data_IF_191791898804
#
_entry.id   IF_191791898804
#
_cell.length_a   1.000
_cell.length_b   1.000
_cell.length_c   1.000
_cell.angle_alpha   90.00
_cell.angle_beta   90.00
_cell.angle_gamma   90.00
#
_symmetry.space_group_name_H-M   'P 1'
#
loop_
_entity.id
_entity.type
_entity.pdbx_description
1 polymer ?
#
# COMPACT_ATOMS: atom_id res chain seq x y z
N UNK A 1 37.00 27.71 -4.13
CA UNK A 1 36.35 27.68 -2.88
C UNK A 1 35.66 26.43 -3.13
N UNK A 2 35.77 25.27 -2.08
CA UNK A 2 35.25 23.86 -1.91
C UNK A 2 34.03 24.42 -0.75
N UNK A 3 32.71 24.68 -1.13
CA UNK A 3 31.66 24.48 -0.09
C UNK A 3 31.55 22.83 0.61
N UNK A 4 32.18 22.50 1.82
CA UNK A 4 32.18 21.52 2.70
C UNK A 4 30.44 22.09 2.69
N UNK A 5 29.51 21.18 2.18
CA UNK A 5 28.46 20.14 2.48
C UNK A 5 28.40 19.55 3.64
N UNK A 6 28.14 20.36 4.74
CA UNK A 6 28.08 19.79 6.25
C UNK A 6 26.78 18.64 6.20
N UNK A 7 26.92 17.63 5.84
CA UNK A 7 26.06 16.43 6.17
C UNK A 7 25.60 16.20 7.27
N UNK A 8 24.06 16.86 7.87
CA UNK A 8 23.66 16.85 8.90
C UNK A 8 23.51 15.24 9.26
N UNK A 9 24.18 15.52 10.86
CA UNK A 9 24.51 13.59 11.35
C UNK A 9 23.05 12.66 11.17
N UNK A 10 22.19 13.01 11.16
CA UNK A 10 20.61 13.03 10.90
C UNK A 10 20.79 12.38 9.66
N UNK A 11 20.76 13.08 8.59
CA UNK A 11 20.66 12.68 7.38
C UNK A 11 21.19 11.45 7.07
N UNK A 12 22.73 11.05 7.40
CA UNK A 12 23.59 10.06 7.64
C UNK A 12 22.97 8.75 7.96
N UNK A 13 22.55 8.74 9.11
CA UNK A 13 22.02 7.82 10.04
C UNK A 13 20.81 7.22 9.41
N UNK A 14 19.56 8.01 8.55
CA UNK A 14 18.38 7.69 8.57
C UNK A 14 18.87 6.94 6.29
N UNK A 15 20.02 7.43 6.11
CA UNK A 15 20.30 6.42 4.84
C UNK A 15 20.90 4.98 5.34
N UNK A 16 21.33 5.13 6.23
CA UNK A 16 21.75 3.58 6.29
C UNK A 16 20.12 2.73 7.07
N UNK A 17 19.52 3.59 8.09
CA UNK A 17 18.64 2.94 8.99
C UNK A 17 17.48 2.00 7.63
N UNK A 18 16.92 3.40 6.81
CA UNK A 18 16.40 2.84 5.70
C UNK A 18 16.38 1.55 5.11
N UNK A 19 17.42 1.07 4.42
CA UNK A 19 17.86 -0.02 4.02
C UNK A 19 17.77 -1.13 4.79
N UNK A 20 18.07 -1.22 5.90
CA UNK A 20 18.28 -2.11 7.05
C UNK A 20 16.14 -2.22 7.67
N UNK A 21 15.87 -1.27 7.57
CA UNK A 21 14.42 -1.62 7.87
C UNK A 21 13.61 -2.34 6.75
N UNK A 22 13.76 -2.27 5.92
CA UNK A 22 13.15 -2.45 4.37
C UNK A 22 13.24 -4.32 4.36
N UNK A 23 14.57 -4.46 4.73
CA UNK A 23 15.53 -5.76 4.38
C UNK A 23 14.70 -6.66 5.69
N UNK A 24 14.85 -5.62 7.28
CA UNK A 24 14.20 -6.44 8.09
C UNK A 24 12.64 -7.02 7.57
N UNK A 25 12.29 -5.81 7.31
CA UNK A 25 10.80 -5.82 6.96
C UNK A 25 10.31 -7.12 5.81
N UNK A 26 11.16 -7.12 4.81
CA UNK A 26 11.18 -8.45 3.57
C UNK A 26 11.42 -9.80 4.38
N UNK A 27 12.81 -9.30 5.14
CA UNK A 27 12.75 -10.92 6.41
C UNK A 27 11.40 -11.91 7.37
N UNK A 28 11.39 -10.82 8.23
CA UNK A 28 10.02 -10.93 8.55
C UNK A 28 8.67 -11.67 7.78
N UNK A 29 8.12 -10.65 6.53
CA UNK A 29 7.18 -11.24 5.83
C UNK A 29 7.74 -12.33 5.19
N UNK A 30 9.26 -12.92 4.95
CA UNK A 30 9.09 -14.09 4.28
C UNK A 30 9.39 -15.23 5.30
N UNK A 31 9.94 -15.01 6.41
CA UNK A 31 9.48 -15.67 7.44
C UNK A 31 8.24 -15.98 8.02
N UNK A 32 7.27 -15.30 7.81
CA UNK A 32 6.17 -15.38 8.43
C UNK A 32 5.10 -16.19 7.67
N UNK A 33 5.55 -16.33 6.15
CA UNK A 33 5.25 -17.37 5.37
C UNK A 33 5.27 -18.57 5.40
N UNK A 34 6.67 -18.92 5.97
CA UNK A 34 7.23 -20.12 5.85
C UNK A 34 7.28 -20.61 7.34
N UNK A 35 7.37 -19.85 8.35
CA UNK A 35 7.23 -19.81 9.81
C UNK A 35 5.96 -19.16 10.67
N UNK A 36 5.81 -19.29 10.34
CA UNK A 36 4.14 -17.98 10.77
C UNK A 36 4.04 -17.76 12.42
N UNK A 37 4.68 -16.83 12.76
CA UNK A 37 4.27 -16.43 14.20
C UNK A 37 3.09 -16.41 14.58
N UNK A 38 2.60 -17.68 15.59
CA UNK A 38 1.31 -18.11 15.36
C UNK A 38 0.84 -18.96 15.05
N UNK A 39 1.22 -19.93 14.40
CA UNK A 39 0.86 -21.12 14.06
C UNK A 39 -0.03 -21.54 12.46
N UNK A 40 -0.24 -19.98 11.66
CA UNK A 40 -0.37 -20.03 10.35
C UNK A 40 -0.42 -18.40 10.10
N UNK A 41 -0.24 -18.48 8.86
CA UNK A 41 0.22 -17.25 7.67
C UNK A 41 -1.19 -16.60 7.59
N UNK A 42 -1.04 -15.08 7.51
CA UNK A 42 -2.13 -14.18 6.79
C UNK A 42 -2.70 -14.84 5.46
N UNK A 43 -2.60 -15.47 4.74
CA UNK A 43 -3.03 -16.08 4.23
C UNK A 43 -4.14 -17.25 4.22
N UNK A 44 -3.46 -18.14 4.95
CA UNK A 44 -4.47 -19.32 5.58
C UNK A 44 -5.21 -18.40 6.68
N UNK A 45 -4.57 -17.71 7.59
CA UNK A 45 -6.02 -16.92 8.44
C UNK A 45 -7.16 -16.46 7.10
N UNK A 46 -6.97 -16.01 6.74
CA UNK A 46 -8.05 -15.34 5.52
C UNK A 46 -8.84 -16.14 4.87
N UNK A 47 -8.16 -17.57 4.89
CA UNK A 47 -9.10 -18.25 3.99
C UNK A 47 -10.01 -19.12 4.97
N UNK A 48 -9.40 -19.56 5.77
CA UNK A 48 -9.87 -20.38 7.34
C UNK A 48 -11.13 -18.91 8.10
N UNK A 49 -10.34 -18.55 9.38
CA UNK A 49 -10.93 -17.33 10.14
C UNK A 49 -11.68 -16.22 9.80
N UNK A 50 -11.26 -15.78 8.25
CA UNK A 50 -11.90 -14.74 8.12
C UNK A 50 -13.14 -15.10 6.88
N UNK A 51 -12.85 -16.20 6.63
CA UNK A 51 -13.69 -16.71 5.08
C UNK A 51 -14.37 -15.90 4.41
N UNK A 52 -15.41 -15.69 5.39
CA UNK A 52 -16.96 -14.97 5.04
C UNK A 52 -16.61 -13.70 5.19
N UNK A 53 -15.57 -12.50 5.11
CA UNK A 53 -15.03 -11.76 4.74
C UNK A 53 -15.32 -11.00 3.31
N UNK A 54 -16.35 -10.78 3.15
CA UNK A 54 -16.70 -10.99 1.43
C UNK A 54 -15.59 -9.68 0.25
N UNK A 55 -14.75 -8.86 1.19
CA UNK A 55 -13.89 -7.93 0.58
C UNK A 55 -12.34 -8.68 0.79
N UNK A 56 -12.13 -10.11 0.78
CA UNK A 56 -11.00 -10.52 0.78
C UNK A 56 -10.97 -10.56 -0.56
N UNK A 57 -9.53 -10.85 -1.04
CA UNK A 57 -8.95 -10.91 -2.22
C UNK A 57 -8.55 -12.60 -2.32
N UNK A 58 -8.29 -13.13 -3.83
CA UNK A 58 -8.14 -13.85 -4.06
C UNK A 58 -6.38 -14.11 -3.05
N UNK A 59 -5.92 -15.43 -3.01
CA UNK A 59 -4.44 -15.71 -2.09
C UNK A 59 -3.26 -15.37 -3.53
N UNK A 60 -3.67 -15.10 -4.91
CA UNK A 60 -2.78 -14.48 -5.96
C UNK A 60 -2.56 -12.50 -5.55
N UNK A 61 -3.21 -12.41 -5.21
CA UNK A 61 -3.07 -10.62 -4.87
C UNK A 61 -2.00 -10.51 -3.93
N UNK A 62 -1.55 -11.46 -3.21
CA UNK A 62 -0.54 -11.58 -2.29
C UNK A 62 1.09 -11.14 -3.21
N UNK A 63 0.51 -11.64 -4.01
CA UNK A 63 2.01 -11.68 -5.17
C UNK A 63 2.17 -10.11 -5.43
N UNK A 64 1.25 -9.40 -5.06
CA UNK A 64 2.31 -7.82 -5.26
C UNK A 64 3.23 -7.60 -4.02
N UNK A 65 3.01 -8.03 -2.58
CA UNK A 65 4.42 -8.09 -2.32
C UNK A 65 5.65 -7.76 -2.59
N UNK A 66 5.84 -8.74 -3.50
CA UNK A 66 6.98 -9.02 -4.34
C UNK A 66 7.07 -7.75 -4.81
N UNK A 67 6.26 -7.06 -5.86
CA UNK A 67 6.35 -6.07 -6.67
C UNK A 67 6.82 -4.73 -5.74
N UNK A 68 6.51 -4.88 -4.50
CA UNK A 68 6.53 -3.39 -3.49
C UNK A 68 7.96 -3.82 -2.69
N UNK A 69 8.11 -5.00 -2.15
CA UNK A 69 9.74 -4.89 -1.77
C UNK A 69 10.58 -4.69 -3.31
N UNK A 70 10.76 -5.26 -4.28
CA UNK A 70 11.28 -5.08 -5.40
C UNK A 70 11.62 -3.24 -5.22
N UNK A 71 10.39 -2.75 -5.19
CA UNK A 71 10.22 -1.49 -5.34
C UNK A 71 11.07 -0.52 -4.23
N UNK A 72 10.46 -1.08 -2.91
CA UNK A 72 11.58 -0.11 -1.96
C UNK A 72 12.69 -0.67 -1.91
N UNK A 73 13.09 -1.90 -2.24
CA UNK A 73 15.09 -2.29 -2.76
C UNK A 73 15.26 -1.07 -3.26
N UNK A 74 14.36 -1.00 -4.84
CA UNK A 74 15.22 0.00 -5.44
C UNK A 74 15.30 1.80 -5.01
N UNK A 75 14.12 1.77 -4.13
CA UNK A 75 14.09 2.93 -3.62
C UNK A 75 15.32 3.00 -2.33
N UNK A 76 15.60 1.87 -2.16
CA UNK A 76 16.94 1.73 -0.12
C UNK A 76 18.04 2.05 -1.28
N UNK A 77 18.53 1.49 -2.11
CA UNK A 77 19.38 1.94 -3.39
C UNK A 77 19.79 3.85 -3.68
N UNK A 78 18.57 3.62 -4.16
CA UNK A 78 18.56 5.14 -4.61
C UNK A 78 18.64 6.60 -3.84
N UNK A 79 17.90 6.33 -2.17
CA UNK A 79 18.35 7.32 -1.29
C UNK A 79 19.81 7.32 -0.60
N UNK A 80 20.43 6.32 -0.81
CA UNK A 80 21.86 6.62 -0.47
C UNK A 80 22.66 7.09 -1.41
N UNK A 81 22.45 7.01 -2.35
CA UNK A 81 23.02 7.92 -4.10
C UNK A 81 23.97 9.32 -3.65
N UNK A 82 25.12 9.74 -3.91
CA UNK A 82 25.43 10.89 -3.16
C UNK A 82 24.53 12.12 -3.63
N UNK A 83 23.73 12.14 -5.02
CA UNK A 83 22.92 13.04 -5.55
C UNK A 83 21.91 13.09 -4.88
N UNK A 84 21.83 12.26 -3.92
CA UNK A 84 20.04 12.39 -3.24
C UNK A 84 20.41 12.98 -2.02
N UNK A 85 21.78 12.96 -1.43
CA UNK A 85 22.28 13.34 0.04
C UNK A 85 21.86 14.87 -0.34
N UNK A 86 21.15 15.10 0.65
CA UNK A 86 20.67 16.99 1.14
C UNK A 86 19.02 16.66 0.51
N UNK A 87 18.41 15.84 -0.23
CA UNK A 87 17.74 16.42 -0.45
C UNK A 87 16.40 16.05 0.65
N UNK A 88 15.67 17.02 0.90
CA UNK A 88 14.54 17.23 2.53
C UNK A 88 13.57 16.61 1.87
N UNK A 89 12.99 15.91 1.10
CA UNK A 89 12.04 15.71 0.71
C UNK A 89 12.44 13.87 1.02
N UNK A 90 13.66 13.66 0.81
CA UNK A 90 14.02 12.38 0.84
C UNK A 90 14.05 11.94 1.85
N UNK A 91 14.94 12.67 2.89
CA UNK A 91 14.62 12.24 4.08
C UNK A 91 13.82 12.00 5.24
N UNK A 92 12.94 12.93 4.69
CA UNK A 92 11.42 12.98 5.48
C UNK A 92 10.96 11.22 5.12
N UNK A 93 10.96 11.18 3.86
CA UNK A 93 10.36 9.89 3.36
C UNK A 93 11.18 8.61 3.47
N UNK A 94 12.00 8.56 3.76
CA UNK A 94 13.02 7.94 4.76
C UNK A 94 12.57 7.55 6.09
N UNK A 95 12.39 8.65 7.01
CA UNK A 95 12.31 8.89 8.17
C UNK A 95 10.71 8.09 8.68
N UNK A 96 9.58 8.08 7.30
CA UNK A 96 8.59 7.71 7.53
C UNK A 96 8.20 6.46 7.33
N UNK A 97 9.40 6.05 5.95
CA UNK A 97 8.88 4.97 5.43
C UNK A 97 9.38 3.78 7.11
N UNK A 98 11.10 3.92 7.29
CA UNK A 98 11.23 3.51 8.67
C UNK A 98 10.37 3.44 9.59
N UNK A 99 9.38 3.95 9.69
CA UNK A 99 7.78 4.17 10.89
C UNK A 99 7.12 3.11 9.95
N UNK A 100 6.66 3.32 8.76
CA UNK A 100 5.74 2.29 8.12
C UNK A 100 6.70 0.63 8.10
N UNK A 101 7.92 0.56 8.17
CA UNK A 101 8.69 -0.81 8.26
C UNK A 101 8.38 -1.67 9.19
N UNK A 102 8.54 -0.91 10.55
CA UNK A 102 8.58 -1.10 11.78
C UNK A 102 7.28 -1.67 12.24
N UNK A 103 6.23 -0.67 11.86
CA UNK A 103 4.35 -0.88 11.61
C UNK A 103 4.02 -1.98 10.93
N UNK A 104 4.94 -2.53 10.04
CA UNK A 104 4.32 -3.42 9.44
C UNK A 104 4.68 -4.87 9.52
N UNK A 105 6.04 -4.74 10.02
CA UNK A 105 6.64 -5.19 11.19
C UNK A 105 5.50 -6.15 12.39
N UNK A 106 5.38 -4.94 13.03
CA UNK A 106 4.51 -5.26 14.33
C UNK A 106 2.71 -6.17 14.19
N UNK A 107 2.04 -5.71 12.63
CA UNK A 107 1.13 -5.35 12.20
C UNK A 107 0.96 -7.01 11.33
N UNK A 108 2.06 -7.31 11.36
CA UNK A 108 2.35 -9.08 11.06
C UNK A 108 2.25 -10.06 12.18
N UNK A 109 2.66 -9.84 13.31
CA UNK A 109 2.00 -10.86 14.71
C UNK A 109 0.88 -9.95 15.29
N UNK A 110 1.10 -9.09 15.14
CA UNK A 110 -0.75 -8.66 15.69
C UNK A 110 -1.92 -9.75 15.24
N UNK A 111 -1.59 -9.72 13.35
CA UNK A 111 -2.41 -9.90 13.02
C UNK A 111 -2.31 -11.77 12.97
N UNK A 112 -1.46 -12.11 12.71
CA UNK A 112 -1.32 -13.55 12.84
C UNK A 112 -1.49 -14.12 14.52
N UNK A 113 -1.76 -13.66 15.64
CA UNK A 113 -1.64 -13.53 17.06
C UNK A 113 -3.43 -13.10 17.43
N UNK A 114 -3.89 -12.93 15.86
CA UNK A 114 -5.73 -12.78 16.04
C UNK A 114 -5.96 -11.45 17.14
N UNK A 115 -4.82 -10.30 16.69
CA UNK A 115 -5.35 -9.14 17.75
C UNK A 115 -5.63 -8.15 16.54
N UNK A 116 -6.97 -8.56 15.90
CA UNK A 116 -7.11 -7.90 15.14
C UNK A 116 -7.48 -6.25 15.36
N UNK A 117 -7.82 -5.54 16.38
CA UNK A 117 -8.02 -3.97 16.55
C UNK A 117 -6.59 -3.38 16.55
N UNK A 118 -5.75 -4.11 17.27
CA UNK A 118 -4.58 -3.66 17.23
C UNK A 118 -3.45 -3.79 16.08
N UNK A 119 -3.72 -4.90 15.26
CA UNK A 119 -3.57 -4.88 13.97
C UNK A 119 -4.20 -3.74 13.09
N UNK A 120 -4.92 -3.16 13.19
CA UNK A 120 -5.59 -1.70 12.39
C UNK A 120 -5.40 -0.85 13.21
N UNK A 121 -4.67 -0.38 14.59
CA UNK A 121 -3.77 1.01 14.65
C UNK A 121 -2.49 0.27 14.30
N UNK A 122 -2.04 -0.53 14.25
CA UNK A 122 -0.57 -0.54 13.12
C UNK A 122 -0.52 -0.46 11.84
N UNK A 123 -2.09 -0.90 11.13
CA UNK A 123 -2.19 -0.68 9.91
C UNK A 123 -2.37 0.88 9.47
N UNK A 124 -3.46 1.25 10.42
CA UNK A 124 -3.20 2.97 10.19
C UNK A 124 -1.77 3.65 10.28
N UNK A 125 -1.26 3.34 11.16
CA UNK A 125 0.25 3.97 11.49
C UNK A 125 1.23 3.62 10.15
N UNK A 126 0.64 2.69 9.69
CA UNK A 126 1.66 2.58 7.82
C UNK A 126 1.01 3.36 6.72
N UNK A 127 -0.26 3.29 7.33
CA UNK A 127 -0.82 3.95 6.17
C UNK A 127 -0.54 5.80 6.38
N UNK A 128 -0.72 6.11 7.66
CA UNK A 128 -0.49 7.53 7.60
C UNK A 128 0.54 8.02 7.66
N UNK A 129 2.06 7.00 7.75
CA UNK A 129 3.67 6.93 7.40
C UNK A 129 3.49 6.95 5.76
N UNK A 130 2.83 6.41 5.34
CA UNK A 130 2.87 6.35 3.68
C UNK A 130 2.15 7.42 2.63
N UNK A 131 0.94 8.15 3.56
CA UNK A 131 0.12 9.35 3.20
C UNK A 131 1.17 10.41 3.25
N UNK A 132 1.74 10.56 4.29
CA UNK A 132 3.28 11.81 4.68
C UNK A 132 3.76 11.65 3.56
N UNK A 133 4.19 10.24 3.59
CA UNK A 133 6.09 10.16 2.64
C UNK A 133 5.86 10.54 1.04
N UNK A 134 4.44 9.99 0.42
CA UNK A 134 3.42 10.28 -0.79
C UNK A 134 3.01 11.84 -0.89
N UNK A 135 3.00 12.37 -0.14
CA UNK A 135 2.83 14.19 0.06
C UNK A 135 4.26 14.89 0.00
N UNK A 136 5.26 14.31 1.15
CA UNK A 136 6.41 15.29 0.79
C UNK A 136 7.23 14.59 -0.69
N UNK A 137 7.04 13.27 -1.11
CA UNK A 137 7.86 13.59 -2.09
C UNK A 137 7.24 14.38 -3.38
N UNK A 138 5.95 14.65 -3.31
CA UNK A 138 5.54 15.23 -4.33
C UNK A 138 4.90 14.65 -5.31
N UNK A 139 4.52 13.56 -5.02
CA UNK A 139 3.58 12.41 -5.79
C UNK A 139 2.75 13.00 -6.66
N UNK A 140 2.62 12.92 -7.71
CA UNK A 140 1.88 13.48 -8.99
C UNK A 140 1.86 15.34 -8.92
N UNK A 141 2.73 16.04 -8.48
CA UNK A 141 2.98 17.29 -8.52
C UNK A 141 4.13 17.45 -9.45
N UNK A 142 4.03 18.56 -9.95
CA UNK A 142 5.12 18.83 -11.31
C UNK A 142 5.65 17.04 -12.12
N UNK A 143 6.69 17.71 -13.05
CA UNK A 143 7.60 16.42 -13.74
C UNK A 143 8.25 16.19 -12.96
N UNK A 144 9.16 15.27 -12.73
CA UNK A 144 10.28 14.65 -12.01
C UNK A 144 10.92 13.57 -13.17
N UNK A 145 12.44 13.45 -12.94
CA UNK A 145 13.40 12.85 -14.03
C UNK A 145 12.50 11.28 -14.06
N UNK A 146 13.41 10.42 -14.65
CA UNK A 146 12.55 9.35 -14.68
C UNK A 146 13.63 8.32 -14.09
N UNK A 147 14.99 8.62 -12.61
CA UNK A 147 15.26 7.93 -12.14
C UNK A 147 14.38 8.44 -10.48
N UNK A 148 14.04 9.48 -10.03
CA UNK A 148 13.07 9.78 -9.26
C UNK A 148 11.87 8.85 -9.06
N UNK A 149 11.39 8.75 -10.91
CA UNK A 149 9.31 8.25 -11.00
C UNK A 149 10.04 6.89 -10.30
N UNK A 150 11.06 6.38 -10.88
CA UNK A 150 10.80 4.68 -11.12
C UNK A 150 11.62 4.38 -9.95
N UNK A 151 12.19 4.79 -9.45
CA UNK A 151 13.42 4.51 -7.88
C UNK A 151 12.22 5.20 -6.35
N UNK A 152 11.19 6.14 -6.74
CA UNK A 152 10.58 6.73 -5.53
C UNK A 152 9.57 6.68 -5.70
N UNK A 153 8.68 7.40 -6.48
CA UNK A 153 7.56 7.74 -7.12
C UNK A 153 6.63 6.23 -7.05
N UNK A 154 7.04 5.54 -8.18
CA UNK A 154 6.22 4.47 -8.46
C UNK A 154 6.08 3.40 -7.30
N UNK A 155 7.22 3.03 -6.62
CA UNK A 155 7.48 2.09 -5.05
C UNK A 155 6.34 2.68 -4.31
N UNK A 156 6.53 4.15 -3.96
CA UNK A 156 5.52 4.30 -2.36
C UNK A 156 4.05 4.55 -3.33
N UNK A 157 3.49 4.72 -4.34
CA UNK A 157 2.41 4.71 -5.02
C UNK A 157 1.61 3.31 -4.96
N UNK A 158 2.31 2.71 -5.61
CA UNK A 158 1.71 1.34 -5.11
C UNK A 158 1.96 0.41 -3.61
N UNK A 159 2.67 1.26 -2.56
CA UNK A 159 2.80 0.38 -2.01
C UNK A 159 1.20 1.21 -0.65
N UNK A 160 1.08 2.58 -0.62
CA UNK A 160 0.62 3.51 -0.49
C UNK A 160 -0.70 2.90 -0.91
N UNK A 161 -0.66 2.33 -1.98
CA UNK A 161 -1.96 2.08 -3.03
C UNK A 161 -2.49 0.87 -2.09
N UNK A 162 -1.75 -0.30 -1.98
CA UNK A 162 -1.87 -1.69 -1.18
C UNK A 162 -2.76 -1.61 0.28
N UNK A 163 -1.70 -0.85 0.67
CA UNK A 163 -1.76 -0.25 2.65
C UNK A 163 -3.50 0.47 2.46
N UNK A 164 -3.82 1.07 1.63
CA UNK A 164 -5.44 1.47 1.63
C UNK A 164 -6.55 0.25 1.82
N UNK A 165 -6.10 -0.10 0.33
CA UNK A 165 -7.18 -1.90 0.55
C UNK A 165 -6.82 -2.89 1.59
N UNK A 166 -5.34 -3.06 2.02
CA UNK A 166 -5.30 -3.71 3.24
C UNK A 166 -5.75 -2.85 4.39
N UNK A 167 -5.86 -1.50 4.49
CA UNK A 167 -6.68 -1.38 5.27
C UNK A 167 -8.27 -1.24 5.56
N UNK A 168 -9.05 -1.13 4.41
CA UNK A 168 -10.26 -1.26 4.44
C UNK A 168 -10.14 -3.08 5.15
N UNK A 169 -9.74 -4.21 3.99
CA UNK A 169 -9.95 -5.28 4.96
C UNK A 169 -9.58 -5.57 6.05
N UNK A 170 -8.62 -5.24 6.28
CA UNK A 170 -8.12 -5.27 7.69
C UNK A 170 -9.29 -4.61 9.21
N UNK A 171 -10.06 -3.63 8.68
CA UNK A 171 -10.91 -3.21 9.59
C UNK A 171 -12.51 -3.92 8.77
N UNK A 172 -12.62 -4.65 8.07
CA UNK A 172 -13.65 -4.92 8.34
C UNK A 172 -13.32 -6.54 8.26
N UNK A 173 -11.90 -7.31 8.72
CA UNK A 173 -11.60 -8.49 9.21
C UNK A 173 -12.09 -7.98 11.02
N UNK A 174 -11.41 -7.15 11.10
CA UNK A 174 -11.73 -6.76 12.65
C UNK A 174 -13.23 -6.72 13.81
N UNK A 175 -13.82 -6.08 12.60
CA UNK A 175 -15.34 -5.93 12.50
C UNK A 175 -16.23 -7.21 12.32
N UNK A 176 -15.29 -8.08 11.33
CA UNK A 176 -16.23 -9.58 10.94
C UNK A 176 -15.64 -10.37 12.62
N UNK A 177 -14.66 -10.42 12.94
CA UNK A 177 -13.74 -11.30 14.13
C UNK A 177 -15.25 -10.81 15.48
N UNK A 178 -15.32 -9.74 15.52
CA UNK A 178 -16.28 -9.28 16.38
C UNK A 178 -17.65 -9.90 16.47
N UNK A 179 -18.36 -10.10 15.18
CA UNK A 179 -19.94 -10.20 14.82
C UNK A 179 -20.02 -8.83 14.74
N UNK A 180 -19.54 -8.16 13.84
CA UNK A 180 -19.82 -6.70 13.47
C UNK A 180 -20.42 -6.48 12.36
N UNK A 181 -21.93 -6.11 11.68
CA UNK A 181 -21.82 -6.15 9.91
C UNK A 181 -22.44 -4.87 10.00
N UNK A 182 -22.85 -4.04 10.91
CA UNK A 182 -23.36 -2.48 10.49
C UNK A 182 -24.60 -2.68 10.51
N UNK A 183 -25.17 -3.64 10.39
CA UNK A 183 -27.23 -4.06 10.46
C UNK A 183 -26.80 -4.31 9.01
N UNK A 184 -26.08 -4.43 8.14
CA UNK A 184 -26.20 -4.96 6.55
C UNK A 184 -25.85 -6.51 6.44
N UNK A 185 -26.37 -6.68 5.35
CA UNK A 185 -26.07 -8.55 4.50
C UNK A 185 -24.82 -7.97 4.43
N UNK A 186 -23.96 -9.68 4.17
CA UNK A 186 -22.43 -9.53 4.28
C UNK A 186 -22.23 -8.69 2.68
N UNK A 187 -23.19 -9.27 1.16
CA UNK A 187 -23.18 -8.90 0.30
C UNK A 187 -22.93 -6.99 0.13
N UNK A 188 -23.90 -6.63 0.80
CA UNK A 188 -24.03 -5.15 0.85
C UNK A 188 -22.97 -4.64 1.99
N UNK A 189 -22.59 -5.14 2.83
CA UNK A 189 -21.53 -4.45 3.45
C UNK A 189 -20.32 -4.39 2.60
N UNK A 190 -19.89 -5.62 2.11
CA UNK A 190 -18.70 -5.52 0.75
C UNK A 190 -18.99 -4.64 -0.39
N UNK A 191 -20.31 -4.65 -0.82
CA UNK A 191 -20.22 -3.49 -1.90
C UNK A 191 -20.18 -2.33 -1.23
N UNK A 192 -20.54 -1.70 -0.14
CA UNK A 192 -20.10 -0.69 0.01
C UNK A 192 -18.61 -0.19 0.53
N UNK A 193 -17.99 -1.31 0.91
CA UNK A 193 -16.61 -1.23 1.02
C UNK A 193 -15.43 -1.06 0.02
N UNK A 194 -15.90 -1.57 -1.04
CA UNK A 194 -16.08 -1.62 -2.76
C UNK A 194 -15.88 0.07 -3.05
N UNK A 195 -17.34 0.29 -2.82
CA UNK A 195 -17.82 1.66 -3.17
C UNK A 195 -16.75 2.59 -2.53
N UNK A 196 -16.12 2.43 -1.49
CA UNK A 196 -15.21 3.36 -0.23
C UNK A 196 -14.27 3.22 -1.34
N UNK A 197 -13.56 2.09 -1.62
CA UNK A 197 -11.85 1.85 -2.22
C UNK A 197 -12.12 2.67 -3.08
N UNK A 198 -13.21 2.54 -4.27
CA UNK A 198 -13.74 3.26 -5.13
C UNK A 198 -13.40 4.74 -5.18
N UNK A 199 -13.65 5.24 -4.02
CA UNK A 199 -13.78 6.86 -3.86
C UNK A 199 -12.38 7.27 -4.06
N UNK A 200 -11.71 6.25 -2.50
CA UNK A 200 -10.32 6.34 -2.54
C UNK A 200 -9.19 6.86 -4.00
N UNK A 201 -9.44 5.58 -4.83
CA UNK A 201 -8.89 5.66 -6.00
C UNK A 201 -9.49 6.90 -6.63
N UNK A 202 -10.34 7.58 -6.66
CA UNK A 202 -10.82 8.16 -7.56
C UNK A 202 -10.00 10.09 -7.15
N UNK A 203 -10.20 9.88 -5.43
CA UNK A 203 -9.64 11.23 -4.73
C UNK A 203 -8.09 11.64 -5.27
N UNK A 204 -7.29 10.23 -5.43
CA UNK A 204 -5.87 9.89 -5.69
C UNK A 204 -5.62 10.13 -6.92
N UNK A 205 -6.84 9.96 -8.22
CA UNK A 205 -6.44 9.95 -9.61
C UNK A 205 -7.14 11.39 -9.91
N UNK A 206 -7.92 12.22 -9.56
CA UNK A 206 -7.91 13.56 -9.39
C UNK A 206 -7.23 14.82 -9.03
N UNK A 207 -7.04 14.51 -8.05
CA UNK A 207 -5.59 14.95 -7.14
C UNK A 207 -4.06 15.03 -7.83
N UNK A 208 -3.88 13.90 -8.15
CA UNK A 208 -1.96 13.30 -8.52
C UNK A 208 -2.33 12.76 -9.43
N UNK A 209 -3.48 12.54 -10.45
CA UNK A 209 -2.69 11.63 -11.95
C UNK A 209 -2.17 10.45 -11.17
N UNK A 210 -2.47 9.85 -9.84
CA UNK A 210 -1.54 8.53 -10.13
C UNK A 210 -1.76 7.34 -10.51
N UNK A 211 -1.14 7.36 -12.22
CA UNK A 211 -1.80 5.36 -12.71
C UNK A 211 -0.90 4.54 -12.19
N UNK A 212 -0.23 4.77 -11.14
CA UNK A 212 0.53 3.23 -10.67
C UNK A 212 -0.61 3.14 -9.21
N UNK A 213 -0.96 4.13 -8.56
CA UNK A 213 -1.77 3.60 -7.45
C UNK A 213 -2.91 2.89 -8.08
N UNK A 214 -3.31 3.79 -9.12
CA UNK A 214 -5.26 3.29 -9.68
C UNK A 214 -5.05 1.54 -10.15
N UNK A 215 -3.76 1.69 -10.71
CA UNK A 215 -3.40 0.01 -11.37
C UNK A 215 -3.55 -1.21 -10.43
N UNK A 216 -3.15 -0.96 -8.61
CA UNK A 216 -2.71 -1.52 -7.60
C UNK A 216 -4.57 -1.49 -7.12
N UNK A 217 -5.51 -0.91 -7.09
CA UNK A 217 -6.69 -1.25 -7.09
C UNK A 217 -7.23 -2.03 -8.07
N UNK A 218 -7.15 -1.73 -9.61
CA UNK A 218 -7.54 -2.25 -10.40
C UNK A 218 -7.61 -4.09 -10.03
N UNK A 219 -5.67 -4.15 -9.39
CA UNK A 219 -5.32 -5.44 -8.99
C UNK A 219 -5.92 -5.78 -8.27
N UNK A 220 -6.43 -5.44 -6.95
CA UNK A 220 -6.77 -5.46 -5.60
C UNK A 220 -8.31 -6.24 -6.34
N UNK A 221 -8.67 -5.35 -7.43
CA UNK A 221 -10.42 -5.90 -7.39
C UNK A 221 -10.77 -6.91 -8.14
N UNK A 222 -9.44 -7.06 -9.04
CA UNK A 222 -9.83 -8.04 -10.20
C UNK A 222 -9.57 -9.63 -8.94
N UNK A 223 -8.94 -9.49 -7.62
CA UNK A 223 -8.46 -10.78 -6.93
C UNK A 223 -9.93 -10.88 -6.37
N UNK A 224 -10.51 -9.66 -5.67
CA UNK A 224 -11.49 -9.94 -4.81
C UNK A 224 -12.63 -10.61 -6.19
N UNK A 225 -12.79 -9.92 -7.02
CA UNK A 225 -13.75 -10.45 -8.14
C UNK A 225 -13.65 -11.85 -8.20
N UNK A 226 -12.36 -12.51 -8.27
CA UNK A 226 -12.08 -13.60 -9.10
C UNK A 226 -12.44 -14.46 -7.44
N UNK A 227 -12.11 -14.14 -6.46
CA UNK A 227 -12.38 -14.44 -5.02
C UNK A 227 -14.21 -15.00 -5.24
N UNK A 228 -14.68 -13.92 -5.55
CA UNK A 228 -16.54 -13.71 -4.79
C UNK A 228 -17.17 -14.00 -5.90
N UNK A 229 -16.89 -15.34 -6.81
CA UNK A 229 -17.47 -15.53 -7.76
C UNK A 229 -18.74 -16.20 -7.73
N UNK A 230 -19.04 -16.65 -6.73
CA UNK A 230 -19.96 -17.11 -6.16
C UNK A 230 -20.81 -16.11 -5.36
N UNK A 231 -20.78 -14.80 -5.46
CA UNK A 231 -21.65 -14.08 -4.72
C UNK A 231 -21.55 -12.82 -5.77
N UNK A 232 -22.76 -12.85 -6.83
CA UNK A 232 -22.49 -11.79 -7.74
C UNK A 232 -22.53 -10.72 -7.37
N UNK A 233 -23.20 -9.92 -6.21
CA UNK A 233 -23.16 -8.55 -5.97
C UNK A 233 -21.68 -7.81 -5.94
N UNK A 234 -21.16 -9.04 -5.10
CA UNK A 234 -19.66 -8.55 -4.55
C UNK A 234 -18.84 -8.48 -6.02
N UNK A 235 -18.72 -9.94 -7.45
CA UNK A 235 -18.21 -9.62 -8.06
C UNK A 235 -18.57 -8.89 -9.27
N UNK A 236 -19.48 -8.18 -9.23
CA UNK A 236 -20.01 -7.33 -10.53
C UNK A 236 -19.63 -6.23 -9.71
N UNK A 237 -19.87 -5.67 -8.27
CA UNK A 237 -19.16 -4.20 -7.65
C UNK A 237 -17.70 -4.63 -7.89
N UNK A 238 -17.16 -5.52 -7.44
CA UNK A 238 -15.18 -5.63 -8.15
C UNK A 238 -15.44 -5.21 -9.51
N UNK A 239 -15.91 -6.16 -10.68
CA UNK A 239 -15.53 -5.41 -12.19
C UNK A 239 -15.38 -4.58 -12.35
N UNK A 240 -17.01 -4.08 -12.14
CA UNK A 240 -17.15 -2.41 -12.00
C UNK A 240 -16.26 -1.27 -11.88
N UNK A 241 -15.86 -1.65 -10.15
CA UNK A 241 -14.91 -0.44 -9.83
C UNK A 241 -13.59 -0.65 -10.65
N UNK A 242 -13.40 -1.97 -11.00
CA UNK A 242 -12.26 -2.32 -11.53
C UNK A 242 -12.18 -1.48 -13.06
N UNK A 243 -13.15 -2.02 -13.76
CA UNK A 243 -13.89 -1.13 -15.10
C UNK A 243 -13.78 0.40 -15.35
N UNK A 244 -14.25 0.68 -14.49
CA UNK A 244 -14.54 2.64 -13.98
C UNK A 244 -12.96 2.74 -14.18
N UNK A 245 -12.00 2.32 -12.72
CA UNK A 245 -10.59 2.57 -12.66
C UNK A 245 -9.37 2.21 -14.10
N UNK A 246 -9.98 1.36 -14.95
CA UNK A 246 -9.02 1.08 -15.99
C UNK A 246 -9.75 2.36 -16.91
N UNK A 247 -10.81 2.09 -17.40
CA UNK A 247 -11.27 3.74 -18.50
C UNK A 247 -10.60 4.93 -17.63
N UNK A 248 -10.36 5.37 -16.72
CA UNK A 248 -9.52 6.68 -16.18
C UNK A 248 -8.41 5.96 -16.26
N UNK A 249 -7.14 5.60 -16.36
CA UNK A 249 -6.41 5.22 -16.90
C UNK A 249 -5.94 5.21 -18.65
N UNK A 250 -7.06 4.40 -18.77
CA UNK A 250 -6.95 4.85 -20.78
C UNK A 250 -7.17 6.14 -21.03
N UNK A 251 -8.21 6.80 -20.06
CA UNK A 251 -8.21 8.24 -20.89
C UNK A 251 -7.04 9.40 -20.24
N UNK A 252 -6.40 8.93 -19.40
CA UNK A 252 -5.84 10.08 -18.78
C UNK A 252 -4.16 9.33 -19.91
N UNK A 253 -4.42 8.82 -20.59
CA UNK A 253 -3.16 8.66 -21.79
C UNK A 253 -3.21 9.41 -22.61
N UNK A 254 -4.99 9.57 -23.24
CA UNK A 254 -5.28 10.15 -24.27
C UNK A 254 -5.11 12.13 -24.17
N UNK A 255 -5.17 12.11 -22.89
CA UNK A 255 -5.16 13.91 -22.32
C UNK A 255 -3.65 14.35 -22.98
N UNK A 256 -3.83 15.24 -24.13
CA UNK A 256 -2.16 15.97 -24.02
C UNK A 256 -1.34 16.08 -22.48
N UNK A 257 -0.49 16.28 -22.51
CA UNK A 257 1.20 16.48 -21.42
C UNK A 257 0.43 18.16 -21.42
N UNK A 258 -0.20 18.95 -21.44
CA UNK A 258 -0.86 20.14 -21.71
C UNK A 258 -1.36 20.42 -20.92
N UNK A 259 -1.08 21.35 -20.15
CA UNK A 259 -1.94 22.78 -19.22
C UNK A 259 -1.87 21.47 -17.78
N UNK A 260 -0.79 22.34 -16.94
CA UNK A 260 -0.90 22.08 -15.31
C UNK A 260 0.20 21.94 -14.83
N UNK A 261 1.09 23.37 -15.46
CA UNK A 261 1.92 24.21 -14.99
C UNK A 261 1.50 25.00 -13.59
#
# INVERSE_FOLDING_TARGET
>A
MKSSTQKSTGGTVLAIATPIAILATLGVNTLSNTNPPGGVNVGELANTLLRDVRVLPANYAFIIWGVIYVGLIAYGIYQIRPAQTGDTAIVQADALLIVACLAQIAWIYLFTFRQFWASVLAMLIILGSLILAYLRLGIGRGRVGRDRRWNAHIPFSIYLAWISVATIVNIASALFANNWSGGLAPDLWALLLLIIGTAIALVVFFQRRDIAFLLVFIWAYGAIALRQAAFPLVQLGAIGGAVLLAGLVLWSLWQPKRQFE
#
